data_IF_467626348885
#
_entry.id   IF_467626348885
#
_cell.length_a   1.000
_cell.length_b   1.000
_cell.length_c   1.000
_cell.angle_alpha   90.00
_cell.angle_beta   90.00
_cell.angle_gamma   90.00
#
_symmetry.space_group_name_H-M   'P 1'
#
loop_
_entity.id
_entity.type
_entity.pdbx_description
1 polymer ?
#
# COMPACT_ATOMS: atom_id res chain seq x y z
N UNK A 1 -6.07 58.48 17.58
CA UNK A 1 -7.16 57.38 17.04
C UNK A 1 -6.05 55.59 17.35
N UNK A 2 -6.61 55.21 18.33
CA UNK A 2 -5.92 53.63 18.78
C UNK A 2 -5.89 52.91 17.41
N UNK A 3 -5.02 52.43 16.94
CA UNK A 3 -4.54 51.53 15.98
C UNK A 3 -4.77 50.18 15.46
N UNK A 4 -6.48 50.22 15.52
CA UNK A 4 -7.23 49.35 15.30
C UNK A 4 -7.04 47.95 13.83
N UNK A 5 -6.29 48.91 12.91
CA UNK A 5 -6.21 48.15 11.86
C UNK A 5 -4.59 47.12 12.29
N UNK A 6 -4.22 47.57 13.39
CA UNK A 6 -2.79 46.18 13.34
C UNK A 6 -3.77 45.08 13.87
N UNK A 7 -4.65 45.12 14.16
CA UNK A 7 -5.79 43.41 14.67
C UNK A 7 -6.17 42.83 13.14
N UNK A 8 -6.40 43.45 12.12
CA UNK A 8 -6.72 43.04 10.97
C UNK A 8 -6.23 41.87 10.58
N UNK A 9 -4.58 41.82 10.57
CA UNK A 9 -4.43 40.69 9.97
C UNK A 9 -4.43 39.56 11.27
N UNK A 10 -4.44 40.03 12.65
CA UNK A 10 -4.59 38.97 13.41
C UNK A 10 -6.63 38.33 13.70
N UNK A 11 -7.39 39.35 13.37
CA UNK A 11 -8.58 38.99 12.69
C UNK A 11 -8.78 37.65 11.84
N UNK A 12 -7.58 38.07 10.81
CA UNK A 12 -7.87 37.72 9.50
C UNK A 12 -7.60 35.91 9.16
N UNK A 13 -6.14 35.90 10.77
CA UNK A 13 -5.60 34.85 10.66
C UNK A 13 -6.19 33.78 11.64
N UNK A 14 -7.49 34.60 12.56
CA UNK A 14 -8.33 33.64 12.84
C UNK A 14 -9.36 33.64 12.17
N UNK A 15 -9.78 34.27 11.51
CA UNK A 15 -11.05 33.71 10.37
C UNK A 15 -10.65 32.63 9.68
N UNK A 16 -9.15 32.65 9.26
CA UNK A 16 -8.69 31.75 8.22
C UNK A 16 -8.82 30.55 9.36
N UNK A 17 -8.32 30.47 10.45
CA UNK A 17 -8.19 29.24 10.96
C UNK A 17 -9.32 28.66 11.25
N UNK A 18 -10.62 29.53 11.73
CA UNK A 18 -11.98 28.68 11.92
C UNK A 18 -12.48 28.44 10.55
N UNK A 19 -11.88 29.03 9.33
CA UNK A 19 -12.38 28.25 8.06
C UNK A 19 -11.61 27.07 7.54
N UNK A 20 -10.78 26.64 8.08
CA UNK A 20 -10.24 25.55 7.69
C UNK A 20 -10.91 24.48 8.73
N UNK A 21 -11.35 24.57 9.53
CA UNK A 21 -12.01 24.09 10.57
C UNK A 21 -13.39 22.97 9.60
N UNK A 22 -13.84 23.80 8.49
CA UNK A 22 -14.96 23.16 7.73
C UNK A 22 -14.75 22.19 7.32
N UNK A 23 -13.12 21.77 6.98
CA UNK A 23 -12.90 20.37 6.72
C UNK A 23 -12.76 19.29 7.56
N UNK A 24 -13.13 19.37 8.99
CA UNK A 24 -13.45 18.47 9.67
C UNK A 24 -14.65 17.69 9.63
N UNK A 25 -15.28 18.09 8.60
CA UNK A 25 -17.18 17.74 8.50
C UNK A 25 -16.78 16.44 7.64
N UNK A 26 -17.49 15.78 8.39
CA UNK A 26 -17.44 14.02 7.99
C UNK A 26 -17.54 13.75 6.46
N UNK A 27 -18.12 14.56 5.51
CA UNK A 27 -18.38 14.10 4.11
C UNK A 27 -16.87 14.87 3.85
N UNK A 28 -16.25 15.72 4.54
CA UNK A 28 -15.00 15.73 4.05
C UNK A 28 -14.16 14.73 3.93
N UNK A 29 -13.82 13.96 5.51
CA UNK A 29 -13.05 12.77 5.71
C UNK A 29 -13.47 11.59 5.21
N UNK A 30 -14.33 11.48 5.03
CA UNK A 30 -15.06 10.43 4.71
C UNK A 30 -15.36 10.15 2.82
N UNK A 31 -15.82 11.30 2.24
CA UNK A 31 -16.99 11.16 1.52
C UNK A 31 -16.03 11.79 0.27
N UNK A 32 -15.16 12.85 0.29
CA UNK A 32 -14.72 13.28 -0.82
C UNK A 32 -13.23 13.39 -1.34
N UNK A 33 -13.54 12.35 -2.05
CA UNK A 33 -12.21 11.54 -2.56
C UNK A 33 -11.78 12.00 -4.13
N UNK A 34 -10.37 12.69 -3.84
CA UNK A 34 -9.80 13.80 -4.90
C UNK A 34 -9.07 12.87 -6.06
N UNK A 35 -8.59 11.91 -5.25
CA UNK A 35 -7.43 11.02 -6.37
C UNK A 35 -7.66 9.72 -6.08
N UNK A 36 -7.04 8.58 -6.97
CA UNK A 36 -7.38 7.39 -7.06
C UNK A 36 -7.45 6.99 -5.54
N UNK A 37 -5.97 6.96 -5.08
CA UNK A 37 -5.36 6.53 -3.76
C UNK A 37 -6.33 6.17 -2.13
N UNK A 38 -6.88 7.19 -2.12
CA UNK A 38 -8.28 7.03 -1.03
C UNK A 38 -9.18 6.28 -1.35
N UNK A 39 -9.28 5.62 -2.59
CA UNK A 39 -10.46 4.83 -2.60
C UNK A 39 -9.81 3.17 -2.01
N UNK A 40 -8.74 2.94 -2.10
CA UNK A 40 -8.06 1.96 -1.53
C UNK A 40 -7.87 1.73 -0.18
N UNK A 41 -7.79 2.96 0.44
CA UNK A 41 -7.14 2.83 1.92
C UNK A 41 -8.77 3.08 2.45
N UNK A 42 -9.67 3.13 2.07
CA UNK A 42 -11.09 3.18 2.84
C UNK A 42 -11.48 1.99 2.44
N UNK A 43 -11.51 1.24 1.46
CA UNK A 43 -12.22 -0.10 0.66
C UNK A 43 -11.70 -0.93 1.76
N UNK A 44 -10.38 -0.88 2.31
CA UNK A 44 -10.06 -1.80 2.98
C UNK A 44 -10.69 -2.36 4.19
N UNK A 45 -11.08 -1.10 4.82
CA UNK A 45 -11.97 -1.24 5.67
C UNK A 45 -13.38 -2.04 5.93
N UNK A 46 -13.89 -1.91 4.75
CA UNK A 46 -14.91 -2.75 4.11
C UNK A 46 -14.70 -4.07 3.75
N UNK A 47 -13.57 -4.33 2.90
CA UNK A 47 -12.64 -5.68 3.12
C UNK A 47 -12.55 -6.04 4.25
N UNK A 48 -12.17 -5.21 5.73
CA UNK A 48 -11.47 -6.03 6.71
C UNK A 48 -13.75 -6.61 7.42
N UNK A 49 -14.39 -5.56 7.66
CA UNK A 49 -15.99 -5.89 7.85
C UNK A 49 -16.62 -7.31 7.09
N UNK A 50 -16.16 -7.15 5.45
CA UNK A 50 -16.19 -8.01 4.73
C UNK A 50 -15.50 -9.75 5.16
N UNK A 51 -14.42 -9.47 5.47
CA UNK A 51 -13.47 -10.92 5.93
C UNK A 51 -13.56 -11.30 7.37
N UNK A 52 -14.02 -10.29 8.20
CA UNK A 52 -14.56 -10.90 9.58
C UNK A 52 -16.43 -11.89 9.70
N UNK A 53 -16.96 -11.45 8.14
CA UNK A 53 -18.03 -11.87 7.81
C UNK A 53 -18.57 -13.39 7.26
N UNK A 54 -17.20 -13.46 6.60
CA UNK A 54 -17.24 -14.44 5.64
C UNK A 54 -16.98 -16.26 6.47
N UNK A 55 -18.52 -16.75 6.04
CA UNK A 55 -18.93 -17.63 6.83
C UNK A 55 -18.02 -18.61 6.36
N UNK A 56 -17.67 -18.96 4.69
CA UNK A 56 -16.80 -19.36 3.95
C UNK A 56 -15.14 -20.04 4.53
N UNK A 57 -14.58 -18.99 5.81
CA UNK A 57 -13.40 -19.41 6.14
C UNK A 57 -13.70 -20.79 7.07
N UNK A 58 -14.73 -21.22 7.69
CA UNK A 58 -15.15 -22.17 7.83
C UNK A 58 -14.67 -23.33 7.44
N UNK A 59 -14.61 -23.63 6.26
CA UNK A 59 -14.66 -24.79 5.30
C UNK A 59 -13.47 -24.48 4.01
N UNK A 60 -12.97 -22.99 4.11
CA UNK A 60 -11.90 -22.53 3.26
C UNK A 60 -10.26 -21.97 4.61
N UNK A 61 -8.97 -22.49 3.93
CA UNK A 61 -7.96 -22.00 4.07
C UNK A 61 -8.06 -20.37 3.57
N UNK A 62 -6.93 -19.84 4.67
CA UNK A 62 -7.54 -18.31 4.01
C UNK A 62 -5.63 -17.69 3.51
N UNK A 63 -5.73 -17.04 2.64
CA UNK A 63 -4.05 -16.85 2.44
C UNK A 63 -4.29 -15.06 2.13
N UNK A 64 -3.57 -14.32 2.61
CA UNK A 64 -3.27 -12.77 3.02
C UNK A 64 -2.60 -11.90 1.69
N UNK A 65 -3.22 -11.12 0.83
CA UNK A 65 -1.99 -10.46 0.51
C UNK A 65 -1.83 -9.23 1.03
N UNK A 66 -0.45 -8.48 1.39
CA UNK A 66 -0.27 -7.50 1.81
C UNK A 66 1.12 -6.81 0.53
N UNK A 67 0.96 -5.22 0.61
CA UNK A 67 1.79 -4.92 -0.08
C UNK A 67 1.59 -3.58 -0.77
N UNK A 68 2.10 -2.74 -1.32
CA UNK A 68 2.19 -1.90 -2.36
C UNK A 68 1.18 -2.36 -3.53
N UNK A 69 0.90 -1.48 -4.75
CA UNK A 69 0.16 -1.57 -5.53
C UNK A 69 0.45 -2.87 -6.48
N UNK A 70 1.79 -3.19 -6.74
CA UNK A 70 2.58 -4.38 -7.18
C UNK A 70 1.69 -5.68 -6.88
N UNK A 71 1.26 -6.06 -5.83
CA UNK A 71 0.67 -6.87 -4.67
C UNK A 71 -1.06 -6.90 -5.04
N UNK A 72 -1.64 -6.21 -6.27
CA UNK A 72 -3.46 -6.29 -6.40
C UNK A 72 -3.48 -7.34 -6.98
N UNK A 73 -2.59 -7.94 -8.18
CA UNK A 73 -3.00 -9.29 -8.57
C UNK A 73 -3.36 -10.31 -7.87
N UNK A 74 -2.48 -10.52 -7.04
CA UNK A 74 -2.78 -11.79 -5.81
C UNK A 74 -3.92 -12.23 -5.75
N UNK A 75 -4.39 -13.09 -5.86
CA UNK A 75 -6.40 -13.42 -5.72
C UNK A 75 -6.20 -15.11 -6.06
N UNK A 76 -7.66 -15.31 -5.87
CA UNK A 76 -7.67 -16.60 -5.81
C UNK A 76 -7.94 -17.15 -7.49
N UNK A 77 -7.70 -16.16 -8.34
CA UNK A 77 -7.91 -15.68 -9.93
C UNK A 77 -6.64 -16.68 -10.23
N UNK A 78 -5.68 -16.07 -9.60
CA UNK A 78 -4.03 -16.06 -9.81
C UNK A 78 -3.46 -17.24 -9.21
N UNK A 79 -4.02 -17.69 -8.05
CA UNK A 79 -3.23 -19.00 -7.60
C UNK A 79 -3.30 -19.97 -8.77
N UNK A 80 -2.26 -21.35 -8.27
CA UNK A 80 -2.81 -22.61 -9.03
C UNK A 80 -4.16 -23.61 -9.34
N UNK A 81 -4.49 -23.47 -10.28
CA UNK A 81 -6.20 -24.48 -10.19
C UNK A 81 -6.31 -25.28 -8.85
N UNK A 82 -5.37 -26.32 -8.63
CA UNK A 82 -5.63 -26.50 -7.24
C UNK A 82 -6.02 -26.31 -6.20
N UNK A 83 -6.16 -24.92 -5.72
CA UNK A 83 -6.54 -23.71 -4.63
C UNK A 83 -7.85 -23.57 -5.09
N UNK A 84 -8.11 -23.65 -6.31
CA UNK A 84 -9.62 -22.16 -6.21
C UNK A 84 -10.48 -22.90 -5.22
N UNK A 85 -10.79 -23.87 -5.45
CA UNK A 85 -12.19 -24.60 -4.49
C UNK A 85 -11.79 -24.40 -2.61
N UNK A 86 -10.43 -24.75 -2.04
CA UNK A 86 -10.24 -24.81 -0.72
C UNK A 86 -9.62 -23.49 -0.23
N UNK A 87 -9.27 -22.38 -1.18
CA UNK A 87 -8.78 -21.56 -0.24
C UNK A 87 -9.66 -20.00 -0.99
N UNK A 88 -9.64 -19.41 0.22
CA UNK A 88 -10.27 -18.10 0.18
C UNK A 88 -8.82 -16.84 -0.04
N UNK A 89 -8.73 -16.29 -0.78
CA UNK A 89 -7.50 -14.98 -0.82
C UNK A 89 -8.32 -13.54 -0.48
N UNK A 90 -7.83 -12.95 0.31
CA UNK A 90 -8.25 -11.41 0.33
C UNK A 90 -6.81 -10.57 0.48
N UNK A 91 -6.91 -9.67 -0.53
CA UNK A 91 -5.74 -8.64 -0.45
C UNK A 91 -5.85 -7.10 -0.39
N UNK A 92 -4.97 -7.05 0.74
CA UNK A 92 -5.23 -5.75 1.84
C UNK A 92 -4.28 -4.76 1.45
N UNK A 93 -3.38 -5.03 -0.46
CA UNK A 93 -2.26 -4.09 -0.60
C UNK A 93 -3.16 -2.51 -0.57
N UNK A 94 -2.12 -1.90 -0.74
CA UNK A 94 -2.50 -0.54 -1.13
C UNK A 94 -1.57 0.15 -2.23
N UNK A 95 -2.27 1.39 -2.92
CA UNK A 95 -1.50 2.00 -3.55
C UNK A 95 -0.43 2.91 -2.96
N UNK A 96 1.26 2.58 -3.19
CA UNK A 96 2.56 3.06 -2.47
C UNK A 96 2.34 3.04 -0.80
N UNK A 97 1.71 1.52 -0.56
CA UNK A 97 1.35 1.37 0.93
C UNK A 97 3.04 0.59 1.00
N UNK A 98 3.74 1.15 2.50
CA UNK A 98 4.77 1.01 3.12
C UNK A 98 4.68 -0.12 3.96
N UNK A 99 5.61 -0.70 4.32
CA UNK A 99 5.13 -1.89 5.33
C UNK A 99 4.57 -2.05 6.43
N UNK A 100 5.03 -0.45 7.42
CA UNK A 100 3.83 -0.04 8.33
C UNK A 100 2.30 -0.22 8.22
N UNK A 101 2.01 0.12 6.95
CA UNK A 101 0.89 -0.77 6.09
C UNK A 101 0.15 -2.00 6.25
N UNK A 102 1.32 -2.53 5.59
CA UNK A 102 0.76 -4.10 5.88
C UNK A 102 0.55 -4.33 7.15
N UNK A 103 2.09 -3.99 8.02
CA UNK A 103 1.76 -5.01 9.46
C UNK A 103 0.09 -4.21 10.56
N UNK A 104 -0.23 -3.16 10.13
CA UNK A 104 -1.63 -2.81 10.71
C UNK A 104 -2.56 -3.34 10.00
N UNK A 105 -2.78 -3.50 9.08
CA UNK A 105 -3.72 -4.59 8.67
C UNK A 105 -3.54 -5.81 8.95
N UNK A 106 -2.82 -6.73 9.01
CA UNK A 106 -1.96 -7.67 9.59
C UNK A 106 -2.43 -8.35 11.19
N UNK A 107 -1.90 -7.00 11.93
CA UNK A 107 -2.41 -7.11 13.45
C UNK A 107 -3.71 -6.66 13.59
N UNK A 108 -4.74 -5.98 12.97
CA UNK A 108 -5.50 -5.96 12.90
C UNK A 108 -6.87 -7.12 12.97
N UNK A 109 -6.06 -7.95 11.92
CA UNK A 109 -6.76 -9.31 10.96
C UNK A 109 -6.55 -10.20 12.74
N UNK A 110 -5.32 -10.58 13.13
CA UNK A 110 -4.65 -11.37 13.84
C UNK A 110 -5.78 -11.25 15.43
N UNK A 111 -5.41 -9.31 15.94
CA UNK A 111 -6.58 -9.33 17.16
C UNK A 111 -7.98 -9.43 16.90
N UNK A 112 -8.62 -9.92 15.60
CA UNK A 112 -9.95 -10.35 15.58
C UNK A 112 -9.99 -11.65 15.44
N UNK A 113 -8.84 -12.15 15.64
CA UNK A 113 -9.07 -13.72 15.66
C UNK A 113 -9.12 -14.65 14.20
N UNK A 114 -8.63 -14.12 13.19
CA UNK A 114 -8.83 -14.45 12.31
C UNK A 114 -6.98 -15.08 11.70
N UNK A 115 -7.46 -16.17 11.44
CA UNK A 115 -5.91 -16.70 11.61
C UNK A 115 -5.61 -17.37 9.73
N UNK A 116 -4.77 -16.44 8.74
CA UNK A 116 -4.55 -17.34 7.53
C UNK A 116 -2.97 -18.01 7.55
N UNK A 117 -3.64 -19.24 6.46
CA UNK A 117 -2.74 -20.10 6.71
C UNK A 117 -1.22 -19.64 5.88
N UNK A 118 -0.95 -18.82 4.95
CA UNK A 118 -0.07 -18.18 4.49
C UNK A 118 -0.60 -16.51 4.28
N UNK A 119 0.62 -15.53 3.97
CA UNK A 119 0.51 -14.71 3.98
C UNK A 119 1.52 -14.17 2.75
N UNK A 120 1.30 -13.42 1.83
CA UNK A 120 2.30 -13.26 0.89
C UNK A 120 2.47 -11.42 1.24
N UNK A 121 3.32 -10.88 1.33
CA UNK A 121 3.78 -9.47 1.75
C UNK A 121 4.78 -8.96 0.85
N UNK A 122 4.11 -8.41 -0.04
CA UNK A 122 4.97 -7.49 -1.35
C UNK A 122 5.31 -6.26 -0.74
N UNK A 123 7.09 -6.40 -0.53
CA UNK A 123 7.85 -4.96 -0.12
C UNK A 123 8.76 -4.50 -1.23
N UNK A 124 8.80 -3.24 -1.02
CA UNK A 124 9.82 -2.50 -2.25
C UNK A 124 10.01 -2.09 -1.91
N UNK A 125 11.67 -1.26 -2.26
CA UNK A 125 12.61 -0.54 -1.20
C UNK A 125 12.58 0.56 -1.34
N UNK A 126 11.15 1.65 -2.50
CA UNK A 126 10.75 2.70 -2.23
C UNK A 126 9.96 3.49 -1.18
N UNK A 127 9.72 2.09 -0.50
CA UNK A 127 9.25 2.27 1.08
C UNK A 127 9.84 2.52 1.89
N UNK A 128 11.17 2.22 1.80
CA UNK A 128 12.31 1.97 2.79
C UNK A 128 13.16 3.26 2.75
N UNK A 129 12.26 4.47 2.36
CA UNK A 129 13.13 6.17 1.85
C UNK A 129 12.76 6.86 3.31
N UNK A 130 12.84 7.03 4.47
CA UNK A 130 12.15 8.17 4.94
C UNK A 130 12.18 9.36 4.40
N UNK A 131 13.00 10.10 3.50
CA UNK A 131 13.39 11.10 2.90
C UNK A 131 12.04 11.59 2.01
N UNK A 132 11.51 9.93 1.49
CA UNK A 132 10.40 10.79 0.60
C UNK A 132 8.54 10.87 1.30
N UNK A 133 8.69 11.05 2.63
CA UNK A 133 6.97 10.94 2.77
C UNK A 133 6.09 10.19 2.66
N UNK A 134 6.47 8.74 2.04
CA UNK A 134 5.48 7.47 1.73
C UNK A 134 4.89 7.11 3.10
N UNK A 135 5.49 6.85 3.96
CA UNK A 135 5.19 6.69 5.19
C UNK A 135 3.71 8.20 5.83
N UNK A 136 4.19 9.02 5.91
CA UNK A 136 3.04 9.65 5.88
C UNK A 136 2.43 9.54 4.72
N UNK A 137 2.75 9.55 4.12
CA UNK A 137 1.39 9.89 2.22
C UNK A 137 2.11 8.74 1.30
N UNK A 138 0.75 7.92 1.75
CA UNK A 138 -1.05 8.04 2.01
C UNK A 138 -0.69 7.43 3.54
N UNK A 139 -0.18 6.66 4.15
CA UNK A 139 -0.59 5.63 5.03
C UNK A 139 -1.21 6.46 6.35
N UNK A 140 -0.16 7.23 6.66
CA UNK A 140 -0.50 7.88 8.45
C UNK A 140 -2.00 9.00 8.09
N UNK A 141 -1.68 9.24 7.05
CA UNK A 141 -3.16 10.42 6.78
C UNK A 141 -4.59 9.40 6.13
N UNK A 142 -4.09 8.52 5.50
CA UNK A 142 -5.49 8.06 5.03
C UNK A 142 -5.51 6.85 5.78
N UNK A 143 -4.84 6.22 6.01
CA UNK A 143 -5.18 4.34 6.30
C UNK A 143 -4.98 4.37 7.80
N UNK A 144 -4.15 4.87 8.57
CA UNK A 144 -3.76 4.87 10.26
C UNK A 144 -4.88 5.55 10.97
N UNK A 145 -5.52 4.79 11.88
CA UNK A 145 -6.17 5.25 13.03
C UNK A 145 -5.13 5.73 14.35
N UNK A 146 -5.92 6.58 15.41
CA UNK A 146 -4.91 7.58 16.11
C UNK A 146 -4.45 6.29 16.91
N UNK A 147 -4.88 5.29 17.57
CA UNK A 147 -4.84 3.89 18.03
C UNK A 147 -3.01 3.57 17.76
N UNK A 148 -3.12 3.32 15.78
CA UNK A 148 -1.89 2.64 15.55
C UNK A 148 -0.32 4.14 15.58
N UNK A 149 -0.87 4.97 15.55
CA UNK A 149 0.00 6.38 15.28
C UNK A 149 0.89 6.48 16.89
N UNK A 150 -0.47 6.52 18.07
CA UNK A 150 -0.46 6.81 19.32
C UNK A 150 0.87 5.31 20.37
N UNK A 151 0.30 4.33 19.22
CA UNK A 151 1.70 3.40 19.87
C UNK A 151 2.65 2.86 19.31
N UNK A 152 2.73 3.61 18.00
CA UNK A 152 4.31 3.53 17.45
C UNK A 152 4.92 5.04 17.27
N UNK A 153 4.28 5.89 17.81
CA UNK A 153 4.66 7.69 17.55
C UNK A 153 6.57 7.88 17.80
N UNK A 154 7.38 6.40 18.22
CA UNK A 154 8.44 7.09 18.62
C UNK A 154 9.37 6.44 17.70
N UNK A 155 8.77 5.15 17.00
CA UNK A 155 9.23 4.52 15.44
C UNK A 155 9.11 6.00 14.53
N UNK A 156 8.39 6.63 14.60
CA UNK A 156 8.34 7.97 13.57
C UNK A 156 9.27 8.53 12.77
N UNK A 157 9.77 9.02 12.08
CA UNK A 157 10.77 9.93 11.87
C UNK A 157 10.29 11.22 12.22
N UNK A 158 11.32 12.01 12.40
CA UNK A 158 11.02 13.82 12.64
C UNK A 158 9.85 14.26 11.62
N UNK A 159 10.15 13.86 10.46
CA UNK A 159 9.43 14.51 9.51
C UNK A 159 7.91 14.65 8.93
N UNK A 160 7.85 13.07 9.43
CA UNK A 160 6.41 12.62 9.60
C UNK A 160 5.73 12.99 10.61
N UNK A 161 6.18 12.51 12.23
CA UNK A 161 5.66 13.70 13.05
C UNK A 161 5.36 15.08 12.57
N UNK A 162 6.01 15.89 12.14
CA UNK A 162 6.17 16.96 11.87
C UNK A 162 4.85 17.41 11.11
N UNK A 163 4.59 16.14 9.89
CA UNK A 163 3.04 16.48 9.27
C UNK A 163 1.85 15.93 10.25
N UNK A 164 2.24 14.97 10.71
CA UNK A 164 0.73 15.03 11.76
C UNK A 164 0.71 16.22 12.68
N UNK A 165 1.70 16.79 12.61
CA UNK A 165 1.62 17.76 13.70
C UNK A 165 1.06 19.02 13.23
N UNK A 166 1.34 19.31 12.01
CA UNK A 166 0.90 20.32 10.89
C UNK A 166 -0.58 19.83 10.14
N UNK A 167 -1.11 18.62 10.23
CA UNK A 167 -2.49 18.10 9.90
C UNK A 167 -3.32 18.50 11.01
N UNK A 168 -2.87 18.34 12.99
CA UNK A 168 -3.47 18.61 13.51
C UNK A 168 -4.31 20.30 13.54
N UNK A 169 -3.20 20.95 13.34
CA UNK A 169 -3.21 22.09 13.11
C UNK A 169 -3.96 23.19 11.68
N UNK A 170 -4.29 22.54 10.85
CA UNK A 170 -4.64 22.60 9.45
C UNK A 170 -5.30 21.54 8.68
N UNK A 171 -6.28 21.58 8.97
CA UNK A 171 -7.30 20.37 8.74
C UNK A 171 -7.56 20.12 7.40
N UNK A 172 -7.45 21.45 6.31
CA UNK A 172 -7.49 21.22 4.88
C UNK A 172 -6.21 20.23 4.63
N UNK A 173 -5.02 20.18 5.30
CA UNK A 173 -4.02 19.60 5.30
C UNK A 173 -4.33 17.78 4.79
N UNK A 174 -5.61 17.25 5.30
CA UNK A 174 -5.68 16.27 5.68
C UNK A 174 -6.73 15.45 4.43
N UNK A 175 -7.13 16.39 3.29
CA UNK A 175 -8.00 16.11 2.35
C UNK A 175 -6.92 16.83 1.06
N UNK A 176 -6.42 17.64 1.29
CA UNK A 176 -5.42 18.10 0.51
C UNK A 176 -6.35 18.15 -1.28
N UNK A 177 -6.89 19.57 -0.83
CA UNK A 177 -8.13 19.73 -2.29
C UNK A 177 -6.99 20.02 -3.38
N UNK A 178 -7.60 19.08 -4.44
CA UNK A 178 -6.83 18.96 -5.72
C UNK A 178 -7.77 20.14 -6.55
N UNK A 179 -7.58 21.40 -6.44
CA UNK A 179 -9.00 22.55 -6.65
C UNK A 179 -8.87 22.14 -8.65
N UNK A 180 -7.88 21.51 -9.28
CA UNK A 180 -7.74 21.59 -10.54
C UNK A 180 -9.16 20.97 -11.05
N UNK A 181 -9.35 19.29 -10.03
CA UNK A 181 -10.21 18.27 -10.02
C UNK A 181 -11.51 19.08 -9.33
N UNK A 182 -11.47 20.13 -8.61
CA UNK A 182 -12.68 20.25 -8.16
C UNK A 182 -13.07 21.55 -9.27
N UNK A 183 -12.40 22.12 -9.63
CA UNK A 183 -12.95 22.88 -11.02
C UNK A 183 -13.93 22.39 -11.98
N UNK A 184 -12.58 21.13 -12.24
CA UNK A 184 -13.28 20.21 -13.56
C UNK A 184 -14.69 19.40 -13.21
N UNK A 185 -14.53 18.84 -11.76
CA UNK A 185 -16.10 18.59 -11.63
C UNK A 185 -17.27 19.41 -11.85
N UNK A 186 -16.94 20.69 -10.76
CA UNK A 186 -17.61 21.94 -10.45
C UNK A 186 -18.39 21.88 -12.05
N UNK A 187 -17.14 22.39 -12.90
CA UNK A 187 -17.59 22.77 -14.39
C UNK A 187 -18.64 22.26 -14.99
N UNK A 188 -18.19 21.03 -14.80
CA UNK A 188 -18.80 19.73 -15.54
C UNK A 188 -20.34 19.22 -14.74
N UNK A 189 -20.54 19.80 -13.83
CA UNK A 189 -21.70 18.98 -12.86
C UNK A 189 -21.37 17.55 -12.55
N UNK A 190 -19.88 16.89 -12.38
CA UNK A 190 -19.66 16.18 -11.97
C UNK A 190 -19.39 15.86 -10.33
N UNK A 191 -19.92 16.66 -9.21
CA UNK A 191 -19.39 16.98 -8.08
C UNK A 191 -19.69 15.24 -7.24
N UNK A 192 -20.63 14.32 -7.67
CA UNK A 192 -21.58 13.37 -7.23
C UNK A 192 -20.60 11.92 -7.25
N UNK A 193 -18.79 12.32 -8.18
CA UNK A 193 -18.16 11.65 -8.28
C UNK A 193 -16.73 11.50 -6.65
N UNK A 194 -17.57 12.55 -6.11
CA UNK A 194 -16.83 13.24 -4.74
C UNK A 194 -16.52 11.42 -3.87
N UNK A 195 -18.39 10.94 -4.27
CA UNK A 195 -18.56 10.41 -2.88
C UNK A 195 -18.09 8.89 -3.46
N UNK A 196 -17.85 8.00 -2.96
CA UNK A 196 -17.19 6.19 -2.52
C UNK A 196 -17.79 5.31 -3.48
N UNK A 197 -19.12 5.73 -3.64
CA UNK A 197 -20.39 4.84 -3.67
C UNK A 197 -20.60 4.99 -5.02
N UNK A 198 -20.51 5.85 -5.61
CA UNK A 198 -20.17 6.24 -7.13
C UNK A 198 -19.10 5.77 -7.99
N UNK A 199 -18.00 5.87 -6.85
CA UNK A 199 -16.45 5.02 -7.51
C UNK A 199 -16.63 3.89 -8.47
N UNK A 200 -16.44 3.53 -9.83
CA UNK A 200 -16.16 2.23 -10.41
C UNK A 200 -14.88 1.67 -9.63
N UNK A 201 -14.13 1.84 -9.54
CA UNK A 201 -12.46 1.36 -8.76
C UNK A 201 -13.14 0.73 -7.75
N UNK A 202 -14.42 1.28 -6.70
CA UNK A 202 -14.66 0.60 -5.54
C UNK A 202 -15.25 -0.14 -5.63
N UNK A 203 -16.65 -0.90 -6.78
CA UNK A 203 -17.07 -1.73 -7.06
C UNK A 203 -16.26 -2.62 -7.26
N UNK A 204 -15.28 -2.61 -8.49
CA UNK A 204 -14.01 -3.84 -8.82
C UNK A 204 -13.31 -4.20 -7.68
N UNK A 205 -13.01 -3.83 -6.51
CA UNK A 205 -12.07 -4.37 -5.37
C UNK A 205 -13.45 -4.68 -4.31
N UNK A 206 -14.46 -4.45 -4.28
CA UNK A 206 -15.44 -5.21 -3.27
C UNK A 206 -16.09 -6.08 -3.93
N UNK A 207 -15.88 -6.42 -5.57
CA UNK A 207 -16.48 -7.63 -5.89
C UNK A 207 -15.20 -9.22 -5.75
N UNK A 208 -14.21 -8.13 -5.89
CA UNK A 208 -12.79 -9.06 -6.20
C UNK A 208 -12.04 -9.08 -4.62
N UNK A 209 -12.51 -9.53 -3.40
CA UNK A 209 -12.27 -9.43 -2.02
C UNK A 209 -10.69 -8.73 -2.17
N UNK A 210 -10.70 -7.63 -3.02
CA UNK A 210 -9.36 -6.33 -2.55
C UNK A 210 -8.22 -6.49 -3.77
N UNK A 211 -8.71 -7.20 -4.69
CA UNK A 211 -7.82 -7.72 -6.01
C UNK A 211 -7.78 -6.54 -6.48
N UNK A 212 -7.18 -6.40 -7.79
CA UNK A 212 -7.24 -5.58 -8.97
C UNK A 212 -6.23 -6.29 -10.17
N UNK A 213 -7.61 -6.55 -11.07
CA UNK A 213 -7.27 -7.04 -12.29
C UNK A 213 -6.47 -6.49 -13.48
N UNK A 214 -7.11 -5.48 -13.32
CA UNK A 214 -6.82 -4.42 -14.76
C UNK A 214 -5.88 -4.20 -15.14
N UNK A 215 -4.60 -4.11 -14.42
CA UNK A 215 -2.92 -4.88 -15.09
C UNK A 215 -3.02 -5.87 -16.12
N UNK A 216 -3.65 -6.18 -16.32
CA UNK A 216 -3.63 -7.00 -17.76
C UNK A 216 -3.16 -6.91 -18.66
N UNK A 217 -1.89 -7.03 -19.30
CA UNK A 217 -1.39 -6.52 -20.37
C UNK A 217 -0.27 -7.75 -21.05
N UNK A 218 -1.20 -8.44 -22.22
CA UNK A 218 -0.42 -9.42 -23.07
C UNK A 218 0.81 -8.29 -23.55
N UNK A 219 0.95 -7.38 -23.61
CA UNK A 219 2.38 -6.39 -24.19
C UNK A 219 1.94 -5.16 -24.29
N UNK A 220 3.08 -4.80 -23.91
CA UNK A 220 2.94 -2.89 -24.01
C UNK A 220 4.24 -2.61 -24.80
N UNK A 221 4.16 -1.26 -24.79
CA UNK A 221 4.96 -0.37 -26.07
C UNK A 221 6.33 -0.40 -25.34
N UNK A 222 7.54 -0.39 -25.92
CA UNK A 222 8.93 -0.88 -24.83
C UNK A 222 9.53 0.62 -24.73
N UNK A 223 8.85 2.24 -25.74
CA UNK A 223 9.19 3.09 -25.45
C UNK A 223 8.18 4.05 -24.41
N UNK A 224 7.14 3.25 -24.91
CA UNK A 224 5.82 3.91 -22.67
C UNK A 224 6.81 3.13 -21.37
N UNK A 225 7.15 1.95 -21.80
CA UNK A 225 8.15 1.51 -20.62
C UNK A 225 9.08 2.03 -19.93
N UNK A 226 10.10 2.18 -20.91
CA UNK A 226 11.16 3.10 -20.97
C UNK A 226 11.00 4.58 -20.67
N UNK A 227 9.86 5.25 -20.78
CA UNK A 227 9.67 6.82 -20.27
C UNK A 227 9.07 6.48 -19.14
N UNK A 228 8.07 5.54 -19.06
CA UNK A 228 7.82 5.31 -17.47
C UNK A 228 8.83 4.46 -16.09
N UNK A 229 9.44 3.74 -16.81
CA UNK A 229 10.79 3.59 -15.98
C UNK A 229 11.49 4.76 -15.50
N UNK A 230 12.03 6.07 -16.23
CA UNK A 230 12.51 7.18 -16.21
C UNK A 230 12.25 7.98 -15.36
N UNK A 231 10.93 8.12 -15.60
CA UNK A 231 10.18 8.90 -14.94
C UNK A 231 9.97 8.55 -13.02
N UNK A 232 9.91 7.13 -13.47
CA UNK A 232 9.75 6.83 -11.93
C UNK A 232 11.30 6.38 -11.26
N UNK A 233 12.12 6.49 -11.75
CA UNK A 233 13.86 6.94 -11.66
C UNK A 233 13.73 8.12 -10.50
N UNK A 234 13.26 8.94 -11.17
CA UNK A 234 13.12 10.42 -11.06
C UNK A 234 12.11 10.54 -10.28
N UNK A 235 11.42 9.65 -9.36
CA UNK A 235 10.46 10.04 -8.54
C UNK A 235 10.79 9.52 -7.41
N UNK A 236 11.03 8.31 -7.18
CA UNK A 236 11.10 7.72 -6.16
C UNK A 236 12.39 7.13 -5.42
N UNK A 237 13.77 6.92 -6.92
CA UNK A 237 14.89 6.74 -6.80
C UNK A 237 15.79 7.91 -6.49
N UNK A 238 15.65 8.79 -6.83
CA UNK A 238 16.68 10.18 -6.69
C UNK A 238 16.49 10.71 -5.97
N UNK A 239 17.87 10.98 -5.11
CA UNK A 239 18.15 11.12 -3.67
C UNK A 239 17.73 10.20 -2.93
N UNK A 240 17.61 8.63 -3.07
CA UNK A 240 17.25 8.07 -2.39
C UNK A 240 18.01 7.76 -1.00
N UNK A 241 17.55 7.82 0.54
CA UNK A 241 18.54 7.52 1.46
C UNK A 241 17.47 6.03 2.14
N UNK A 242 18.15 5.39 2.35
CA UNK A 242 17.86 3.95 3.24
C UNK A 242 17.26 4.84 4.48
N UNK A 243 15.95 4.65 5.28
CA UNK A 243 15.96 4.10 6.33
C UNK A 243 15.18 3.11 7.07
N UNK A 244 15.24 3.67 8.54
CA UNK A 244 14.66 2.47 9.22
C UNK A 244 13.51 2.06 9.92
N UNK A 245 12.76 3.12 9.68
CA UNK A 245 11.05 2.62 9.94
C UNK A 245 10.89 1.73 9.56
N UNK A 246 10.85 1.70 8.28
CA UNK A 246 9.80 0.08 7.20
C UNK A 246 10.86 -0.89 7.82
N UNK A 247 12.10 -0.79 8.74
CA UNK A 247 12.27 -2.54 9.10
C UNK A 247 11.66 -2.75 9.97
N UNK A 248 11.74 -1.62 11.35
CA UNK A 248 10.82 -2.06 12.34
C UNK A 248 9.46 -3.10 12.06
N UNK A 249 8.85 -2.09 11.32
CA UNK A 249 7.39 -2.52 10.84
C UNK A 249 7.43 -4.22 9.82
N UNK A 250 8.42 -4.41 9.16
CA UNK A 250 8.74 -5.47 8.63
C UNK A 250 9.23 -6.65 9.92
N UNK A 251 10.01 -6.17 10.75
CA UNK A 251 10.24 -6.86 11.84
C UNK A 251 9.21 -7.13 12.92
N UNK A 252 8.27 -6.16 12.97
CA UNK A 252 7.04 -6.84 13.80
C UNK A 252 6.07 -7.49 13.33
N UNK A 253 6.11 -7.35 12.01
CA UNK A 253 4.74 -8.06 11.20
C UNK A 253 5.30 -9.34 11.15
N UNK A 254 6.92 -9.76 10.73
CA UNK A 254 7.17 -11.32 11.17
C UNK A 254 6.93 -11.60 12.54
N UNK A 255 7.35 -11.39 13.28
CA UNK A 255 7.24 -11.97 14.96
C UNK A 255 6.19 -12.14 15.06
N UNK A 256 4.69 -11.37 14.79
CA UNK A 256 3.44 -11.82 14.50
C UNK A 256 3.29 -12.74 13.79
N UNK A 257 3.52 -12.78 12.92
CA UNK A 257 3.55 -14.04 12.17
C UNK A 257 4.19 -15.43 12.43
N UNK A 258 5.23 -15.46 13.12
CA UNK A 258 5.99 -16.66 13.27
C UNK A 258 5.07 -16.65 15.15
N UNK A 259 5.10 -15.36 15.88
CA UNK A 259 4.28 -16.04 17.03
C UNK A 259 3.01 -16.93 17.04
N UNK A 260 1.94 -16.30 15.36
CA UNK A 260 0.95 -17.09 15.44
C UNK A 260 1.10 -18.79 14.53
N UNK A 261 2.05 -18.90 13.97
CA UNK A 261 1.87 -20.13 12.97
C UNK A 261 2.20 -19.89 11.75
N UNK A 262 2.23 -18.72 11.38
CA UNK A 262 1.47 -18.10 10.09
C UNK A 262 2.57 -18.05 8.83
N UNK A 263 2.53 -18.85 7.39
CA UNK A 263 3.49 -18.75 7.16
C UNK A 263 3.98 -17.49 6.28
N UNK A 264 5.12 -16.89 5.94
CA UNK A 264 5.29 -15.24 5.33
C UNK A 264 5.93 -15.59 4.57
N UNK A 265 5.60 -14.86 3.64
CA UNK A 265 6.54 -14.50 2.13
C UNK A 265 7.05 -13.15 2.30
N UNK A 266 8.25 -12.92 2.35
CA UNK A 266 8.72 -11.57 1.87
C UNK A 266 8.79 -11.39 0.48
N UNK A 267 8.23 -11.25 -0.62
CA UNK A 267 8.61 -10.71 -2.06
C UNK A 267 8.97 -9.52 -2.62
N UNK A 268 9.78 -9.95 -3.28
CA UNK A 268 10.73 -8.14 -4.01
C UNK A 268 9.67 -8.57 -5.38
N UNK A 269 8.96 -7.25 -5.41
CA UNK A 269 8.59 -7.39 -6.84
C UNK A 269 9.43 -7.38 -7.84
N UNK A 270 9.64 -8.46 -9.38
CA UNK A 270 9.70 -7.80 -10.51
C UNK A 270 9.20 -6.67 -11.10
N UNK A 271 10.29 -6.12 -11.56
CA UNK A 271 10.29 -4.66 -11.86
C UNK A 271 10.60 -4.72 -13.41
N UNK A 272 10.08 -3.66 -14.50
CA UNK A 272 10.68 -3.41 -15.85
C UNK A 272 12.25 -3.20 -15.50
N UNK A 273 13.34 -4.04 -16.86
CA UNK A 273 14.38 -3.87 -16.54
C UNK A 273 15.35 -2.41 -16.31
N UNK A 274 14.26 -1.63 -17.13
CA UNK A 274 15.09 -0.48 -17.01
C UNK A 274 14.64 0.16 -16.17
N UNK A 275 13.34 0.48 -15.51
CA UNK A 275 13.36 0.96 -13.82
C UNK A 275 14.62 -0.04 -12.91
N UNK A 276 14.68 -1.51 -12.46
CA UNK A 276 14.98 -2.11 -11.89
C UNK A 276 16.81 -1.83 -11.88
N UNK A 277 16.97 -1.58 -12.93
CA UNK A 277 18.69 -0.54 -12.74
C UNK A 277 18.71 -0.01 -11.74
N UNK A 278 17.88 1.13 -11.44
CA UNK A 278 17.90 1.73 -10.82
C UNK A 278 18.45 1.35 -9.01
N UNK A 279 17.74 0.38 -9.09
CA UNK A 279 17.91 -0.36 -7.65
C UNK A 279 19.40 -0.91 -7.90
N UNK A 280 20.21 -1.34 -9.00
CA UNK A 280 21.44 -1.49 -8.87
C UNK A 280 22.67 -0.38 -8.64
N UNK A 281 21.98 0.76 -9.65
CA UNK A 281 22.64 2.01 -9.21
C UNK A 281 23.07 2.06 -7.99
N UNK A 282 21.74 2.00 -7.31
CA UNK A 282 21.87 2.19 -5.48
C UNK A 282 21.97 1.33 -4.70
N UNK A 283 22.76 0.05 -5.36
CA UNK A 283 23.28 -1.21 -4.29
C UNK A 283 22.17 -1.52 -3.67
N UNK A 284 21.11 -1.72 -4.06
CA UNK A 284 20.22 -2.22 -2.93
C UNK A 284 19.68 -3.71 -3.41
N UNK A 285 20.76 -4.74 -4.33
CA UNK A 285 20.77 -6.05 -3.93
C UNK A 285 22.02 -6.25 -2.70
N UNK A 286 23.05 -5.42 -2.10
CA UNK A 286 23.80 -5.45 -1.57
C UNK A 286 23.20 -5.28 0.10
N UNK A 287 22.52 -4.24 -0.11
CA UNK A 287 22.42 -3.00 1.21
C UNK A 287 20.59 -3.17 1.50
N UNK A 288 19.72 -3.81 0.78
CA UNK A 288 18.74 -3.60 1.32
C UNK A 288 18.11 -4.69 1.29
N UNK A 289 18.24 -5.62 0.45
CA UNK A 289 17.38 -7.50 0.37
C UNK A 289 18.43 -8.14 0.96
N UNK A 290 19.56 -8.04 1.36
CA UNK A 290 20.09 -8.74 2.76
C UNK A 290 19.59 -8.83 3.82
N UNK A 291 19.41 -7.64 3.74
CA UNK A 291 18.15 -7.06 5.74
C UNK A 291 17.54 -7.50 5.55
N UNK A 292 16.44 -7.42 4.50
CA UNK A 292 15.23 -8.11 3.81
C UNK A 292 15.28 -9.63 4.23
N UNK A 293 16.30 -10.23 4.11
CA UNK A 293 16.13 -11.33 3.90
C UNK A 293 16.82 -12.62 5.13
N UNK A 294 17.40 -10.99 6.13
CA UNK A 294 18.23 -11.66 7.09
C UNK A 294 16.90 -11.89 8.21
N UNK A 295 15.59 -10.72 8.11
CA UNK A 295 15.31 -11.07 8.74
C UNK A 295 13.63 -11.57 8.49
N UNK A 296 13.65 -12.12 7.40
CA UNK A 296 12.71 -13.06 6.72
C UNK A 296 13.45 -14.54 7.28
N UNK A 297 14.79 -14.89 7.63
CA UNK A 297 15.40 -16.05 8.26
C UNK A 297 14.99 -15.98 9.41
N UNK A 298 15.33 -15.10 9.82
CA UNK A 298 14.96 -14.36 11.63
C UNK A 298 14.07 -15.22 12.43
N UNK A 299 13.20 -14.78 11.53
CA UNK A 299 11.37 -15.13 11.83
C UNK A 299 10.95 -16.17 11.19
N UNK A 300 11.36 -17.34 10.82
CA UNK A 300 11.02 -18.46 9.70
C UNK A 300 10.25 -18.26 8.62
N UNK A 301 10.16 -17.01 8.18
CA UNK A 301 9.57 -16.55 6.81
C UNK A 301 10.48 -16.31 5.93
N UNK A 302 10.13 -16.56 4.26
CA UNK A 302 10.29 -17.24 3.06
C UNK A 302 10.87 -15.70 2.50
N UNK A 303 12.06 -15.15 2.06
CA UNK A 303 12.30 -14.46 0.97
C UNK A 303 12.19 -15.00 0.02
N UNK A 304 11.33 -14.15 -1.16
CA UNK A 304 11.29 -14.09 -2.38
C UNK A 304 12.06 -13.38 -3.64
N UNK A 305 12.63 -13.44 -3.95
CA UNK A 305 13.17 -12.33 -5.07
C UNK A 305 12.42 -12.86 -6.18
N UNK A 306 11.45 -12.01 -6.86
CA UNK A 306 10.73 -12.33 -8.17
C UNK A 306 11.72 -11.73 -9.26
N UNK A 307 12.89 -10.78 -9.33
CA UNK A 307 13.59 -10.26 -10.00
C UNK A 307 14.56 -11.84 -10.40
N UNK A 308 14.65 -12.60 -9.93
CA UNK A 308 15.25 -13.72 -9.85
C UNK A 308 14.77 -15.15 -10.15
N UNK A 309 13.40 -14.94 -9.83
CA UNK A 309 12.69 -16.44 -9.08
C UNK A 309 11.74 -16.48 -10.46
N UNK A 310 10.77 -14.95 -10.84
CA UNK A 310 10.07 -15.35 -12.19
C UNK A 310 10.55 -14.91 -13.43
N UNK A 311 10.29 -15.62 -14.03
CA UNK A 311 11.19 -15.88 -15.59
C UNK A 311 10.07 -15.13 -16.73
N UNK A 312 8.72 -14.93 -16.42
CA UNK A 312 8.03 -14.15 -16.87
C UNK A 312 8.53 -12.71 -17.53
N UNK A 313 8.20 -11.79 -18.14
CA UNK A 313 9.18 -10.36 -18.94
C UNK A 313 7.91 -9.72 -19.07
N UNK A 314 6.58 -10.05 -19.01
CA UNK A 314 5.64 -9.14 -19.30
C UNK A 314 5.06 -7.99 -18.27
N UNK A 315 4.79 -6.65 -18.86
CA UNK A 315 4.93 -5.10 -17.68
C UNK A 315 4.01 -4.64 -18.39
N UNK A 316 3.07 -4.28 -17.20
CA UNK A 316 1.79 -3.23 -17.44
C UNK A 316 2.59 -2.08 -17.44
N UNK A 317 3.45 -1.72 -16.93
CA UNK A 317 4.10 -0.18 -16.75
C UNK A 317 5.72 -0.24 -16.14
N UNK A 318 6.45 0.44 -16.17
CA UNK A 318 7.86 0.60 -15.71
C UNK A 318 8.15 -0.18 -13.70
N UNK A 319 6.82 0.17 -13.48
CA UNK A 319 6.87 -0.23 -12.09
C UNK A 319 6.14 -1.88 -11.80
N UNK A 320 4.69 -2.15 -12.53
CA UNK A 320 3.81 -2.98 -12.18
C UNK A 320 4.26 -4.64 -13.22
N UNK A 321 4.42 -5.44 -13.11
CA UNK A 321 4.12 -6.58 -13.88
C UNK A 321 2.76 -6.76 -14.50
N UNK A 322 2.28 -7.51 -15.70
CA UNK A 322 1.16 -8.00 -15.52
C UNK A 322 0.64 -9.22 -14.92
N UNK A 323 -0.54 -9.30 -14.92
CA UNK A 323 -1.23 -9.96 -13.89
C UNK A 323 -0.78 -11.33 -14.91
N UNK A 324 -0.30 -11.83 -15.81
CA UNK A 324 -0.35 -13.05 -16.48
C UNK A 324 0.88 -13.20 -15.73
N UNK A 325 1.69 -12.30 -15.18
CA UNK A 325 3.58 -13.20 -14.75
C UNK A 325 2.73 -13.46 -13.41
N UNK A 326 2.00 -12.92 -12.63
CA UNK A 326 1.57 -13.03 -11.15
C UNK A 326 1.10 -14.91 -11.39
N UNK A 327 0.48 -15.18 -12.14
CA UNK A 327 0.07 -16.93 -12.12
C UNK A 327 1.47 -17.55 -12.34
N UNK A 328 2.44 -17.38 -12.69
CA UNK A 328 3.65 -17.74 -12.64
C UNK A 328 4.32 -17.78 -10.69
N UNK A 329 3.94 -16.45 -10.67
CA UNK A 329 4.71 -15.95 -9.27
C UNK A 329 3.73 -16.99 -7.96
N UNK A 330 2.59 -16.76 -8.29
CA UNK A 330 1.81 -17.42 -7.08
C UNK A 330 2.07 -18.99 -7.28
N UNK A 331 2.04 -19.50 -8.33
CA UNK A 331 2.72 -21.27 -8.84
C UNK A 331 3.99 -21.19 -7.77
N UNK A 332 5.02 -20.48 -8.44
CA UNK A 332 5.98 -20.71 -7.57
C UNK A 332 6.02 -20.61 -5.78
N UNK A 333 5.00 -19.45 -5.08
CA UNK A 333 5.50 -19.46 -3.58
C UNK A 333 4.32 -20.78 -3.76
N UNK A 334 3.24 -21.10 -3.87
CA UNK A 334 2.48 -22.44 -3.41
C UNK A 334 3.15 -23.40 -3.54
N UNK A 335 3.79 -23.76 -4.66
CA UNK A 335 4.74 -24.80 -4.80
C UNK A 335 5.63 -25.30 -3.77
N UNK A 336 6.88 -23.60 -2.80
CA UNK A 336 6.96 -23.68 -2.14
C UNK A 336 6.35 -24.07 -0.67
N UNK A 337 5.02 -23.56 -0.65
CA UNK A 337 4.15 -23.89 0.36
C UNK A 337 4.04 -25.10 0.92
N UNK A 338 3.40 -25.77 0.00
CA UNK A 338 3.20 -27.31 -0.41
C UNK A 338 3.97 -28.72 -0.04
N UNK A 339 5.51 -27.95 -0.20
CA UNK A 339 6.43 -28.53 -0.06
C UNK A 339 7.21 -29.56 -1.37
N UNK A 340 5.87 -28.67 -2.70
CA UNK A 340 6.68 -29.39 -4.15
C UNK A 340 8.11 -29.03 -4.67
N UNK A 341 7.86 -27.82 -4.41
CA UNK A 341 9.48 -27.34 -4.68
C UNK A 341 9.83 -25.98 -3.79
N UNK A 342 11.29 -26.33 -3.03
CA UNK A 342 11.53 -25.02 -2.06
C UNK A 342 11.68 -23.89 -2.35
N UNK A 343 11.77 -23.23 -2.10
CA UNK A 343 12.54 -21.64 -2.60
C UNK A 343 13.58 -22.08 -1.82
N UNK A 344 14.85 -21.07 -2.41
CA UNK A 344 16.34 -20.73 -2.09
C UNK A 344 16.86 -20.61 -0.88
#
# INVERSE_FOLDING_TARGET
MKKKYIYLPLIFLIVLFFADKIFLLDFFQTSFYQEGNPVYYTQRRHLFEKLQKDGSLKDKNLLLAFGDSRAYPYSIKTLPGSFANDWAVYNFSGPQAVPAYGFYWFRKIIEAGIKPKAVFYVISPEGFDDSKGLFYEPFLRLGADEEFKNTYWENFSFLDKLEIWKEKFFSIRKIKPGFKLFWSRLTGGRLKLYRADQNHENLILELGNGEQLAYASASNNPKKLEKDALRLKSIYLSGFTMGETEFFFVEEFLKLAEKEGIKAYLIWPKVYPGYREGYYELGLEKSWWPRVRELAFKYGATAADMNTLSSCDLYYDGSHQSVLCILEQSEILMNDFTGKKKLP
#
